data_IF_963276007260
#
_entry.id   IF_963276007260
#
_cell.length_a   1.000
_cell.length_b   1.000
_cell.length_c   1.000
_cell.angle_alpha   90.00
_cell.angle_beta   90.00
_cell.angle_gamma   90.00
#
_symmetry.space_group_name_H-M   'P 1'
#
loop_
_entity.id
_entity.type
_entity.pdbx_description
1 polymer ?
#
# COMPACT_ATOMS: atom_id res chain seq x y z
N UNK A 1 -7.78 30.27 25.50
CA UNK A 1 -6.57 29.48 25.66
C UNK A 1 -5.82 28.75 24.52
N UNK A 2 -4.95 29.99 24.46
CA UNK A 2 -3.93 29.17 22.86
C UNK A 2 -3.38 28.14 23.07
N UNK A 3 -4.65 27.29 21.98
CA UNK A 3 -4.17 25.88 21.74
C UNK A 3 -2.60 25.56 21.27
N UNK A 4 -2.05 25.18 21.96
CA UNK A 4 -0.41 25.21 22.14
C UNK A 4 -0.24 24.48 20.32
N UNK A 5 -0.77 23.29 20.46
CA UNK A 5 -0.44 22.59 19.11
C UNK A 5 -0.58 23.19 17.95
N UNK A 6 -2.03 23.95 17.68
CA UNK A 6 -2.33 25.16 16.49
C UNK A 6 -1.00 25.86 16.77
N UNK A 7 -0.45 26.69 17.49
CA UNK A 7 0.37 27.89 17.41
C UNK A 7 1.52 26.87 16.95
N UNK A 8 2.25 25.83 17.37
CA UNK A 8 3.46 25.43 16.98
C UNK A 8 3.37 24.82 15.32
N UNK A 9 2.06 24.60 14.94
CA UNK A 9 1.92 24.13 13.54
C UNK A 9 1.66 25.23 12.79
N UNK A 10 1.16 26.36 13.12
CA UNK A 10 1.66 27.41 12.14
C UNK A 10 2.45 27.61 10.86
N UNK A 11 3.29 27.70 11.35
CA UNK A 11 4.38 27.43 10.70
C UNK A 11 4.60 26.63 9.11
N UNK A 12 3.84 25.02 9.59
CA UNK A 12 3.97 24.18 8.55
C UNK A 12 2.58 24.65 7.78
N UNK A 13 1.56 25.07 8.18
CA UNK A 13 0.45 25.64 7.62
C UNK A 13 0.45 26.97 6.46
N UNK A 14 1.54 27.74 6.91
CA UNK A 14 2.36 29.14 6.32
C UNK A 14 2.74 28.48 5.37
N UNK A 15 3.64 27.42 5.09
CA UNK A 15 4.84 26.89 4.30
C UNK A 15 6.02 27.57 4.56
N UNK A 16 6.25 28.51 5.68
CA UNK A 16 7.31 29.24 6.00
C UNK A 16 7.99 28.53 6.96
N UNK A 17 7.81 26.96 6.86
CA UNK A 17 8.79 25.97 7.54
C UNK A 17 9.16 24.60 6.74
N UNK A 18 10.14 24.13 6.61
CA UNK A 18 9.89 21.90 6.28
C UNK A 18 9.59 21.43 7.05
N UNK A 19 8.49 20.03 6.55
CA UNK A 19 8.32 19.29 7.93
C UNK A 19 8.96 18.25 8.67
N UNK A 20 10.54 18.11 7.84
CA UNK A 20 11.72 17.66 8.61
C UNK A 20 12.50 18.33 9.99
N UNK A 21 12.41 19.59 9.76
CA UNK A 21 13.26 21.13 10.60
C UNK A 21 12.32 21.03 12.17
N UNK A 22 10.73 21.04 11.60
CA UNK A 22 9.57 21.32 12.65
C UNK A 22 9.82 19.99 13.38
N UNK A 23 9.72 18.80 12.67
CA UNK A 23 9.54 17.73 13.52
C UNK A 23 10.63 17.40 14.24
N UNK A 24 12.05 17.80 13.89
CA UNK A 24 13.02 17.50 14.50
C UNK A 24 13.19 17.74 15.94
N UNK A 25 12.44 19.22 15.97
CA UNK A 25 11.71 19.92 17.13
C UNK A 25 10.96 20.16 17.75
N UNK A 26 9.44 19.80 17.42
CA UNK A 26 8.62 18.92 18.05
C UNK A 26 7.62 18.19 17.95
N UNK A 27 8.73 16.71 17.72
CA UNK A 27 8.38 15.56 17.42
C UNK A 27 8.44 14.46 18.36
N UNK A 28 8.83 15.05 19.50
CA UNK A 28 8.81 14.58 21.00
C UNK A 28 7.72 14.93 21.46
N UNK A 29 6.79 16.26 21.46
CA UNK A 29 6.31 16.78 21.92
C UNK A 29 4.83 16.19 21.32
N UNK A 30 4.68 16.27 19.63
CA UNK A 30 3.61 15.40 19.33
C UNK A 30 3.43 14.06 19.59
N UNK A 31 4.29 13.41 19.77
CA UNK A 31 4.31 11.95 20.07
C UNK A 31 4.02 11.60 21.14
N UNK A 32 3.97 12.80 22.61
CA UNK A 32 3.63 12.47 24.09
C UNK A 32 2.03 12.82 23.83
N UNK A 33 1.46 13.64 22.62
CA UNK A 33 0.53 13.83 23.43
C UNK A 33 -0.74 12.26 22.76
N UNK A 34 -1.43 12.34 24.05
CA UNK A 34 -2.02 11.42 24.23
C UNK A 34 -3.72 11.24 23.99
N UNK A 35 -4.46 12.58 24.28
CA UNK A 35 -5.71 12.97 24.21
C UNK A 35 -5.40 14.25 23.53
N UNK A 36 -6.94 14.25 22.78
CA UNK A 36 -7.25 15.51 21.84
C UNK A 36 -8.58 16.12 22.06
N UNK A 37 -9.35 17.19 22.51
CA UNK A 37 -10.36 17.54 22.77
C UNK A 37 -11.22 18.45 22.00
N UNK A 38 -10.47 18.88 20.28
CA UNK A 38 -11.41 19.51 19.63
C UNK A 38 -11.26 18.83 18.05
N UNK A 39 -11.84 19.31 17.07
CA UNK A 39 -12.10 19.32 15.58
C UNK A 39 -10.02 19.38 15.29
N UNK A 40 -10.03 20.59 15.10
CA UNK A 40 -8.80 21.20 15.00
C UNK A 40 -7.64 20.72 15.74
N UNK A 41 -7.77 20.21 17.09
CA UNK A 41 -6.45 19.11 16.84
C UNK A 41 -6.24 17.91 16.67
N UNK A 42 -7.03 17.36 16.96
CA UNK A 42 -7.41 16.29 15.79
C UNK A 42 -6.68 16.30 14.37
N UNK A 43 -7.30 17.06 13.38
CA UNK A 43 -6.81 17.96 12.54
C UNK A 43 -5.13 17.87 12.26
N UNK A 44 -4.65 18.67 12.80
CA UNK A 44 -3.36 19.26 13.05
C UNK A 44 -2.43 18.27 13.88
N UNK A 45 -3.02 17.25 14.48
CA UNK A 45 -1.69 16.32 15.30
C UNK A 45 -1.86 15.25 14.25
N UNK A 46 -3.07 14.49 13.65
CA UNK A 46 -3.53 13.71 12.41
C UNK A 46 -2.64 14.28 11.09
N UNK A 47 -2.70 15.43 10.62
CA UNK A 47 -1.25 16.33 9.61
C UNK A 47 -0.22 15.77 9.86
N UNK A 48 0.19 16.47 11.01
CA UNK A 48 1.78 16.21 12.01
C UNK A 48 2.05 14.68 11.45
N UNK A 49 1.37 13.97 11.88
CA UNK A 49 1.82 12.48 12.00
C UNK A 49 1.90 12.10 10.18
N UNK A 50 0.97 12.66 9.33
CA UNK A 50 0.89 12.03 8.29
C UNK A 50 1.90 13.18 6.89
N UNK A 51 1.84 13.89 7.40
CA UNK A 51 3.13 14.89 6.72
C UNK A 51 4.44 14.46 6.79
N UNK A 52 4.51 13.84 8.14
CA UNK A 52 6.29 13.92 8.63
C UNK A 52 6.40 12.00 7.52
N UNK A 53 5.24 11.24 7.67
CA UNK A 53 4.90 10.30 7.33
C UNK A 53 5.54 10.24 5.57
N UNK A 54 4.73 11.00 4.98
CA UNK A 54 4.92 11.67 3.83
C UNK A 54 6.47 11.67 3.16
N UNK A 55 6.98 13.13 4.14
CA UNK A 55 8.29 13.02 3.82
C UNK A 55 9.18 11.90 4.21
N UNK A 56 8.89 10.83 5.02
CA UNK A 56 9.77 9.60 5.30
C UNK A 56 9.67 8.82 3.84
N UNK A 57 8.12 8.68 3.51
CA UNK A 57 7.96 7.62 1.94
C UNK A 57 9.08 8.41 1.11
N UNK A 58 9.24 9.84 0.72
CA UNK A 58 9.97 10.88 -0.44
C UNK A 58 11.44 10.43 0.25
N UNK A 59 11.94 10.41 1.12
CA UNK A 59 13.29 9.81 1.33
C UNK A 59 13.54 8.68 1.49
N UNK A 60 12.77 7.64 1.41
CA UNK A 60 12.79 6.09 0.62
C UNK A 60 12.80 5.36 1.96
N UNK A 61 12.36 6.24 3.41
CA UNK A 61 11.83 5.12 4.47
C UNK A 61 10.81 4.73 4.48
N UNK A 62 10.44 3.85 3.47
CA UNK A 62 9.00 3.41 3.10
C UNK A 62 8.38 2.64 4.64
N UNK A 63 8.95 2.12 5.00
CA UNK A 63 8.73 1.23 6.53
C UNK A 63 8.13 2.31 7.32
N UNK A 64 8.65 2.87 7.78
CA UNK A 64 8.88 4.19 9.24
C UNK A 64 7.75 4.71 8.85
N UNK A 65 7.62 5.18 7.21
CA UNK A 65 6.41 5.67 6.80
C UNK A 65 5.44 5.28 7.24
N UNK A 66 5.01 3.95 6.77
CA UNK A 66 3.92 3.50 7.07
C UNK A 66 3.54 3.84 8.71
N UNK A 67 4.46 3.57 9.62
CA UNK A 67 3.74 3.63 10.55
C UNK A 67 3.44 4.97 11.09
N UNK A 68 4.12 5.90 10.33
CA UNK A 68 3.73 7.48 11.13
C UNK A 68 1.56 7.61 10.14
N UNK A 69 1.86 6.98 9.35
CA UNK A 69 0.55 7.46 8.41
C UNK A 69 -0.26 6.23 9.71
N UNK A 70 -0.24 5.41 9.49
CA UNK A 70 -0.74 4.30 10.56
C UNK A 70 -1.42 5.56 11.80
N UNK A 71 -0.59 5.87 12.32
CA UNK A 71 -0.83 6.62 13.48
C UNK A 71 -1.70 8.12 13.28
N UNK A 72 -1.71 8.29 12.03
CA UNK A 72 -2.69 9.82 11.70
C UNK A 72 -4.09 8.66 11.18
N UNK A 73 -4.30 7.71 10.65
CA UNK A 73 -5.55 6.92 10.32
C UNK A 73 -5.97 7.08 11.94
N UNK A 74 -5.03 6.38 12.78
CA UNK A 74 -5.83 5.94 14.16
C UNK A 74 -5.99 7.18 14.83
N UNK A 75 -6.00 8.18 14.71
CA UNK A 75 -5.98 9.76 15.44
C UNK A 75 -6.94 10.10 14.75
N UNK A 76 -7.82 10.22 13.51
CA UNK A 76 -9.04 10.51 12.60
C UNK A 76 -10.25 9.54 13.31
N UNK A 77 -9.93 8.33 13.02
CA UNK A 77 -11.09 6.72 13.25
C UNK A 77 -11.39 6.68 14.73
N UNK A 78 -9.94 7.22 15.77
CA UNK A 78 -10.89 7.01 17.37
C UNK A 78 -11.53 8.47 17.49
N UNK A 79 -11.06 9.61 16.44
CA UNK A 79 -11.71 11.07 16.95
C UNK A 79 -12.94 11.39 16.44
N UNK A 80 -13.32 10.49 14.69
CA UNK A 80 -14.63 10.60 14.24
C UNK A 80 -15.39 10.91 14.97
N UNK A 81 -16.08 10.78 16.23
CA UNK A 81 -16.73 11.64 16.82
C UNK A 81 -16.77 13.35 16.87
N UNK A 82 -15.74 13.56 16.57
CA UNK A 82 -15.37 15.29 16.77
C UNK A 82 -15.09 15.68 15.56
N UNK A 83 -15.30 15.14 14.53
CA UNK A 83 -15.10 15.80 12.86
C UNK A 83 -16.45 16.31 12.57
N UNK A 84 -16.65 16.87 11.53
CA UNK A 84 -17.88 17.03 11.01
C UNK A 84 -17.44 15.48 9.81
N UNK A 85 -18.63 15.52 9.16
CA UNK A 85 -18.85 13.96 8.50
C UNK A 85 -17.36 14.17 7.11
N UNK A 86 -17.99 15.31 6.49
CA UNK A 86 -17.16 15.71 5.09
C UNK A 86 -15.44 15.57 5.71
N UNK A 87 -15.33 16.14 6.61
CA UNK A 87 -13.60 16.16 6.91
C UNK A 87 -13.17 15.23 7.28
N UNK A 88 -13.71 14.46 8.47
CA UNK A 88 -13.63 12.96 8.12
C UNK A 88 -13.33 12.18 7.38
N UNK A 89 -13.99 12.19 5.82
CA UNK A 89 -14.34 11.63 4.95
C UNK A 89 -12.77 12.03 4.04
N UNK A 90 -12.79 13.59 4.11
CA UNK A 90 -11.75 13.82 3.49
C UNK A 90 -10.35 13.31 3.56
N UNK A 91 -10.10 13.25 5.04
CA UNK A 91 -9.03 13.21 5.76
C UNK A 91 -8.41 10.99 5.86
N UNK A 92 -9.36 10.38 6.20
CA UNK A 92 -9.20 9.16 6.10
C UNK A 92 -9.22 9.37 4.14
N UNK A 93 -9.72 9.64 3.51
CA UNK A 93 -9.21 9.33 1.88
C UNK A 93 -8.34 9.78 1.64
N UNK A 94 -7.56 10.77 1.90
CA UNK A 94 -5.77 11.30 1.55
C UNK A 94 -5.06 10.33 2.32
N UNK A 95 -5.53 10.24 3.72
CA UNK A 95 -4.19 9.39 4.67
C UNK A 95 -4.22 7.99 4.05
N UNK A 96 -5.16 7.41 3.77
CA UNK A 96 -5.64 5.68 3.31
C UNK A 96 -5.13 5.76 1.84
N UNK A 97 -5.29 6.58 0.81
CA UNK A 97 -4.84 6.74 -0.50
C UNK A 97 -3.00 6.88 -0.40
N UNK A 98 -2.80 7.96 0.39
CA UNK A 98 -1.03 7.74 0.74
C UNK A 98 -0.41 6.34 1.16
N UNK A 99 -1.54 6.29 2.28
CA UNK A 99 -0.74 4.49 2.96
C UNK A 99 -0.86 3.59 1.75
N UNK A 100 -1.88 3.55 0.94
CA UNK A 100 -1.75 2.75 -0.22
C UNK A 100 -0.35 3.09 -1.25
N UNK A 101 -0.31 4.25 -1.68
CA UNK A 101 0.80 4.29 -2.26
C UNK A 101 2.51 3.64 -1.28
N UNK A 102 2.46 3.76 -0.16
CA UNK A 102 3.62 3.76 0.44
C UNK A 102 3.25 1.89 0.51
N UNK A 103 2.28 0.67 1.01
CA UNK A 103 2.43 -0.20 0.85
C UNK A 103 2.52 -0.73 -0.33
N UNK A 104 2.20 0.07 -1.48
CA UNK A 104 2.87 -0.72 -2.86
C UNK A 104 4.29 -0.51 -2.71
N UNK A 105 4.81 0.78 -2.19
CA UNK A 105 6.03 0.70 -2.40
C UNK A 105 7.17 -0.57 -1.81
N UNK A 106 6.13 -0.64 -1.07
CA UNK A 106 6.74 -2.05 0.64
C UNK A 106 6.48 -3.05 -0.22
N UNK A 107 5.94 -3.23 -1.70
CA UNK A 107 5.38 -4.53 -2.28
C UNK A 107 4.33 -5.40 -2.07
N UNK A 108 3.92 -4.80 -0.87
CA UNK A 108 2.56 -5.16 0.46
C UNK A 108 0.76 -5.00 -0.56
N UNK A 109 1.26 -5.48 -2.02
CA UNK A 109 0.37 -5.36 -2.69
C UNK A 109 -1.70 -5.70 -2.32
N UNK A 110 -1.35 -6.67 -1.58
CA UNK A 110 -2.95 -7.41 -1.42
C UNK A 110 -3.13 -6.39 -0.16
N UNK A 111 -2.43 -5.77 0.62
CA UNK A 111 -3.07 -4.76 1.63
C UNK A 111 -3.42 -3.23 1.14
N UNK A 112 -2.64 -3.03 0.21
CA UNK A 112 -2.50 -1.58 -0.40
C UNK A 112 -4.21 -2.16 -1.26
N UNK A 113 -4.71 -3.26 -2.14
CA UNK A 113 -5.93 -4.06 -2.71
C UNK A 113 -6.75 -3.60 -1.41
N UNK A 114 -6.75 -3.78 -0.47
CA UNK A 114 -7.96 -3.70 0.78
C UNK A 114 -8.58 -2.33 0.90
N UNK A 115 -7.36 -1.88 1.29
CA UNK A 115 -7.89 -0.38 1.27
C UNK A 115 -8.10 0.55 0.06
N UNK A 116 -7.76 -0.10 -1.04
CA UNK A 116 -8.46 0.70 -2.31
C UNK A 116 -9.73 0.51 -2.32
N UNK A 117 -10.07 -0.94 -2.35
CA UNK A 117 -11.15 -1.57 -1.73
C UNK A 117 -12.08 -0.63 -0.95
N UNK A 118 -12.19 -0.37 0.31
CA UNK A 118 -12.32 0.38 1.21
C UNK A 118 -12.60 1.86 0.38
N UNK A 119 -11.44 2.65 0.09
CA UNK A 119 -11.52 3.82 -0.84
C UNK A 119 -12.89 3.38 -1.78
N UNK A 120 -12.99 2.47 -2.77
CA UNK A 120 -13.79 2.24 -3.46
C UNK A 120 -15.13 2.48 -3.44
N UNK A 121 -15.42 1.59 -1.56
CA UNK A 121 -17.02 1.64 -1.15
C UNK A 121 -17.33 3.01 -0.53
N UNK A 122 -16.19 3.86 0.05
CA UNK A 122 -16.72 4.89 0.22
C UNK A 122 -16.97 6.13 -0.53
N UNK A 123 -16.59 5.93 -1.92
CA UNK A 123 -16.62 6.98 -3.37
C UNK A 123 -16.55 5.69 -4.45
N UNK A 124 -17.60 5.59 -5.05
CA UNK A 124 -18.05 4.55 -5.55
C UNK A 124 -18.01 4.95 -7.22
N UNK A 125 -18.26 6.42 -7.20
CA UNK A 125 -18.39 7.47 -8.53
C UNK A 125 -16.87 7.54 -9.13
N UNK A 126 -15.56 7.14 -8.45
CA UNK A 126 -14.37 7.61 -8.64
C UNK A 126 -13.62 6.59 -9.47
N UNK A 127 -13.48 6.46 -10.86
CA UNK A 127 -13.12 5.59 -11.34
C UNK A 127 -11.87 5.10 -11.32
N UNK A 128 -10.79 6.03 -10.42
CA UNK A 128 -9.36 5.88 -9.95
C UNK A 128 -8.90 4.73 -9.51
N UNK A 129 -10.28 4.77 -8.43
CA UNK A 129 -10.09 3.71 -7.30
C UNK A 129 -10.62 2.18 -7.94
N UNK A 130 -11.38 2.18 -8.74
CA UNK A 130 -11.54 0.79 -9.50
C UNK A 130 -10.61 0.41 -10.36
N UNK A 131 -9.61 1.39 -11.11
CA UNK A 131 -8.48 1.57 -12.00
C UNK A 131 -6.95 0.70 -10.68
N UNK A 132 -7.27 1.20 -9.78
CA UNK A 132 -6.02 1.35 -8.82
C UNK A 132 -6.19 -0.40 -8.12
N UNK A 133 -7.62 -0.70 -7.84
CA UNK A 133 -7.76 -1.69 -7.66
C UNK A 133 -7.35 -2.91 -8.28
N UNK A 134 -7.74 -2.67 -9.69
CA UNK A 134 -7.48 -3.70 -10.77
C UNK A 134 -5.54 -4.09 -11.07
N UNK A 135 -5.22 -2.62 -10.87
CA UNK A 135 -3.64 -2.87 -11.01
C UNK A 135 -2.99 -3.25 -9.88
N UNK A 136 -3.69 -3.13 -8.97
CA UNK A 136 -3.13 -3.95 -7.25
C UNK A 136 -3.44 -5.54 -6.85
N UNK A 137 -4.22 -5.80 -8.14
CA UNK A 137 -4.34 -6.97 -7.72
C UNK A 137 -3.38 -8.11 -9.00
N UNK A 138 -3.30 -7.11 -10.08
CA UNK A 138 -2.16 -8.00 -11.41
C UNK A 138 -1.20 -7.49 -10.46
N UNK A 139 -0.78 -6.91 -9.92
CA UNK A 139 0.81 -6.37 -9.70
C UNK A 139 0.89 -7.24 -8.28
N UNK A 140 -0.20 -7.92 -7.23
CA UNK A 140 -0.35 -9.04 -6.47
C UNK A 140 0.35 -10.43 -7.05
N UNK A 141 -0.61 -11.07 -8.31
CA UNK A 141 -0.49 -12.03 -9.01
C UNK A 141 0.65 -12.24 -9.83
N UNK A 142 1.57 -10.91 -10.51
CA UNK A 142 2.25 -10.70 -10.55
C UNK A 142 4.11 -11.27 -10.19
N UNK A 143 3.76 -10.72 -8.70
CA UNK A 143 4.45 -11.06 -7.80
C UNK A 143 4.95 -12.58 -7.23
N UNK A 144 3.94 -13.13 -7.55
CA UNK A 144 3.57 -14.64 -7.20
C UNK A 144 4.16 -15.75 -8.41
N UNK A 145 3.44 -14.83 -9.30
CA UNK A 145 3.73 -15.85 -10.88
C UNK A 145 5.00 -16.17 -11.55
N UNK A 146 5.94 -14.49 -11.53
CA UNK A 146 7.25 -14.21 -11.86
C UNK A 146 8.00 -15.49 -11.58
N UNK A 147 8.89 -15.47 -10.35
CA UNK A 147 9.31 -16.14 -9.50
C UNK A 147 9.42 -18.13 -10.23
N UNK A 148 7.68 -17.95 -10.08
CA UNK A 148 7.41 -19.51 -10.82
C UNK A 148 7.93 -19.75 -11.90
N UNK A 149 7.77 -18.80 -12.78
CA UNK A 149 8.07 -19.18 -14.31
C UNK A 149 9.57 -19.24 -14.12
N UNK A 150 10.34 -18.40 -13.78
CA UNK A 150 11.78 -18.18 -13.33
C UNK A 150 12.25 -20.05 -12.98
N UNK A 151 11.59 -20.53 -12.17
CA UNK A 151 11.67 -22.03 -11.71
C UNK A 151 11.56 -23.09 -12.85
N UNK A 152 10.22 -22.96 -13.47
CA UNK A 152 9.79 -23.87 -14.61
C UNK A 152 11.04 -23.46 -15.84
N UNK A 153 11.44 -22.29 -16.28
CA UNK A 153 12.34 -22.54 -17.07
C UNK A 153 13.73 -22.52 -17.04
N UNK A 154 14.44 -23.18 -15.61
CA UNK A 154 15.18 -23.42 -15.12
C UNK A 154 15.22 -24.99 -15.32
N UNK A 155 13.67 -25.54 -14.64
CA UNK A 155 13.32 -26.94 -14.77
C UNK A 155 13.72 -27.32 -16.50
N UNK A 156 13.34 -26.74 -17.69
CA UNK A 156 13.06 -26.93 -19.09
C UNK A 156 14.36 -26.82 -19.51
N UNK A 157 14.99 -25.86 -19.26
CA UNK A 157 16.42 -25.54 -19.50
C UNK A 157 17.55 -27.06 -18.94
N UNK A 158 17.23 -27.85 -17.92
CA UNK A 158 17.96 -28.42 -17.42
C UNK A 158 17.56 -29.58 -18.24
N UNK A 159 16.27 -30.07 -18.95
CA UNK A 159 16.03 -31.29 -19.13
C UNK A 159 16.06 -31.30 -21.19
N UNK A 160 16.20 -29.85 -21.58
CA UNK A 160 16.79 -29.66 -23.02
C UNK A 160 18.12 -29.75 -22.84
N UNK A 161 18.98 -29.58 -21.92
CA UNK A 161 20.68 -30.26 -21.49
C UNK A 161 20.87 -31.23 -21.29
N UNK A 162 19.89 -32.29 -20.38
CA UNK A 162 20.08 -33.85 -20.62
C UNK A 162 19.58 -33.87 -22.00
N UNK A 163 18.96 -33.53 -22.85
CA UNK A 163 18.06 -34.31 -24.17
C UNK A 163 19.30 -34.01 -25.33
N UNK A 164 19.85 -33.29 -25.21
CA UNK A 164 20.51 -32.60 -26.18
C UNK A 164 21.94 -32.61 -26.39
N UNK A 165 22.20 -31.97 -24.72
CA UNK A 165 23.90 -32.01 -24.70
C UNK A 165 24.52 -33.50 -23.88
N UNK A 166 23.92 -33.90 -22.84
CA UNK A 166 24.47 -35.32 -22.27
C UNK A 166 23.80 -36.30 -22.89
N UNK A 167 23.00 -36.86 -23.22
CA UNK A 167 21.99 -38.03 -23.64
C UNK A 167 22.06 -38.88 -23.03
N UNK A 168 20.99 -38.64 -21.74
CA UNK A 168 21.33 -38.69 -20.31
C UNK A 168 19.53 -39.05 -20.36
N UNK A 169 18.89 -40.00 -19.36
CA UNK A 169 17.50 -39.97 -19.07
C UNK A 169 17.48 -39.82 -17.72
N UNK A 170 18.26 -39.53 -16.70
CA UNK A 170 18.12 -38.85 -15.41
C UNK A 170 16.74 -38.13 -14.90
N UNK A 171 16.26 -36.88 -15.84
CA UNK A 171 15.44 -36.63 -15.17
C UNK A 171 13.95 -37.23 -16.08
N UNK A 172 12.77 -37.78 -14.92
CA UNK A 172 12.16 -38.57 -15.48
C UNK A 172 10.98 -37.64 -16.62
N UNK A 173 10.49 -38.82 -17.79
CA UNK A 173 9.44 -37.89 -18.54
C UNK A 173 8.28 -36.94 -17.98
N UNK A 174 7.65 -38.10 -16.90
CA UNK A 174 6.48 -37.45 -15.94
C UNK A 174 7.01 -35.87 -15.26
N UNK A 175 8.51 -35.62 -15.06
CA UNK A 175 8.49 -34.07 -15.08
C UNK A 175 8.37 -33.26 -15.89
N UNK A 176 8.29 -32.92 -17.49
CA UNK A 176 7.87 -32.60 -18.27
C UNK A 176 6.31 -32.17 -18.18
N UNK A 177 5.90 -33.44 -17.77
CA UNK A 177 3.85 -32.88 -17.76
C UNK A 177 3.58 -32.26 -16.31
N UNK A 178 4.13 -32.52 -15.42
CA UNK A 178 4.11 -31.71 -14.73
C UNK A 178 4.13 -30.52 -14.36
N UNK A 179 5.51 -30.06 -14.63
CA UNK A 179 5.83 -28.78 -15.23
C UNK A 179 4.73 -28.04 -16.42
N UNK A 180 4.59 -28.65 -17.57
CA UNK A 180 3.33 -28.07 -18.17
C UNK A 180 1.92 -28.04 -17.42
N UNK A 181 1.67 -29.15 -16.77
CA UNK A 181 0.59 -28.36 -15.75
C UNK A 181 0.72 -27.28 -15.31
N UNK A 182 1.99 -27.26 -14.37
CA UNK A 182 1.93 -25.86 -13.78
C UNK A 182 2.21 -25.21 -14.34
N UNK A 183 2.36 -24.61 -16.12
CA UNK A 183 2.82 -23.63 -16.73
C UNK A 183 0.91 -23.42 -17.00
N UNK A 184 0.50 -24.04 -17.46
CA UNK A 184 -0.96 -23.96 -17.78
C UNK A 184 -1.69 -23.59 -16.27
N UNK A 185 -1.42 -23.70 -15.19
CA UNK A 185 -2.15 -23.26 -14.19
C UNK A 185 -1.90 -21.84 -14.03
N UNK A 186 -0.91 -21.64 -14.11
CA UNK A 186 0.21 -20.12 -13.64
C UNK A 186 -0.65 -19.07 -15.15
N UNK A 187 -0.47 -19.93 -16.15
CA UNK A 187 -1.43 -18.83 -17.37
C UNK A 187 -2.84 -18.21 -16.75
N UNK A 188 -3.53 -19.62 -16.50
CA UNK A 188 -4.63 -19.28 -15.76
C UNK A 188 -4.98 -17.91 -14.70
N UNK A 189 -3.90 -18.25 -14.30
CA UNK A 189 -4.09 -17.41 -12.60
C UNK A 189 -3.47 -15.90 -13.09
N UNK A 190 -2.46 -16.08 -13.87
CA UNK A 190 -2.21 -14.19 -14.25
C UNK A 190 -3.24 -13.69 -15.13
N UNK A 191 -3.81 -14.43 -16.37
CA UNK A 191 -5.05 -13.96 -17.24
C UNK A 191 -6.37 -13.86 -17.13
N UNK A 192 -6.58 -15.29 -16.31
CA UNK A 192 -8.29 -15.06 -16.11
C UNK A 192 -8.52 -14.87 -14.62
N UNK A 193 -7.96 -14.89 -13.79
CA UNK A 193 -8.44 -14.51 -12.16
C UNK A 193 -8.28 -13.03 -12.47
N UNK A 194 -8.10 -12.38 -13.12
CA UNK A 194 -7.88 -10.48 -12.80
C UNK A 194 -9.08 -10.35 -13.33
N UNK A 195 -9.18 -10.39 -14.38
CA UNK A 195 -10.58 -10.02 -15.12
C UNK A 195 -12.11 -11.07 -14.37
N UNK A 196 -11.48 -12.35 -14.22
CA UNK A 196 -13.53 -12.74 -13.59
C UNK A 196 -13.15 -11.98 -12.19
N UNK A 197 -12.09 -11.79 -11.66
CA UNK A 197 -12.72 -11.08 -9.62
C UNK A 197 -12.77 -9.49 -10.54
N UNK A 198 -12.67 -8.46 -11.23
CA UNK A 198 -13.19 -7.92 -11.92
C UNK A 198 -14.75 -7.78 -11.94
N UNK A 199 -15.37 -8.97 -12.46
CA UNK A 199 -16.54 -8.93 -13.05
C UNK A 199 -17.81 -9.47 -11.67
N UNK A 200 -17.14 -9.92 -10.89
CA UNK A 200 -17.67 -10.51 -9.62
C UNK A 200 -18.28 -9.26 -8.68
N UNK A 201 -17.31 -8.37 -9.04
CA UNK A 201 -17.37 -7.04 -7.58
C UNK A 201 -18.33 -5.98 -8.62
N UNK A 202 -18.76 -6.37 -9.55
CA UNK A 202 -19.88 -5.29 -10.10
C UNK A 202 -21.14 -5.19 -9.41
#
# INVERSE_FOLDING_TARGET
MDNQLITIWQPIADGTERIEDWWQRNGNYIQSITHVDTDEEVMVLSASFYRYGMFLYNDGYAQQSLEYIDKALDIVDKNKGKLYENEYKNSIETIMESKCSVLYKLERYWEAYKIMKKLHSMKPQKDDYRIGMKNLLSASISKIANPAYIVLACIWGAMLLEQYVFDTNFIPSIVWTITWACWIVLLIIQFVVPPVISKIQK
#
